data_IF_490835355288
#
_entry.id   IF_490835355288
#
_cell.length_a   1.000
_cell.length_b   1.000
_cell.length_c   1.000
_cell.angle_alpha   90.00
_cell.angle_beta   90.00
_cell.angle_gamma   90.00
#
_symmetry.space_group_name_H-M   'P 1'
#
loop_
_entity.id
_entity.type
_entity.pdbx_description
1 polymer ?
#
# COMPACT_ATOMS: atom_id res chain seq x y z
N UNK A 1 38.08 -44.28 47.29
CA UNK A 1 37.60 -43.77 46.13
C UNK A 1 36.59 -42.25 46.21
N UNK A 2 36.98 -41.33 46.05
CA UNK A 2 36.40 -39.88 46.19
C UNK A 2 35.95 -39.76 44.57
N UNK A 3 34.58 -39.10 44.73
CA UNK A 3 34.04 -39.27 43.16
C UNK A 3 33.68 -38.17 43.34
N UNK A 4 34.22 -37.30 42.12
CA UNK A 4 34.26 -35.72 42.19
C UNK A 4 32.90 -35.47 41.58
N UNK A 5 31.88 -34.94 41.98
CA UNK A 5 30.65 -35.01 41.44
C UNK A 5 30.91 -33.33 40.62
N UNK A 6 30.77 -33.37 39.08
CA UNK A 6 31.02 -32.50 38.30
C UNK A 6 29.40 -31.84 38.39
N UNK A 7 29.30 -30.14 39.20
CA UNK A 7 28.17 -29.64 39.06
C UNK A 7 27.87 -28.90 37.43
N UNK A 8 27.48 -29.66 36.79
CA UNK A 8 27.84 -28.34 35.66
C UNK A 8 25.71 -28.46 35.37
N UNK A 9 25.58 -26.80 36.13
CA UNK A 9 23.83 -26.18 36.06
C UNK A 9 24.00 -25.13 35.93
N UNK A 10 24.78 -23.93 36.59
CA UNK A 10 24.59 -22.46 36.90
C UNK A 10 24.94 -21.72 35.46
N UNK A 11 25.94 -21.72 34.96
CA UNK A 11 26.09 -20.98 33.74
C UNK A 11 24.98 -20.85 32.92
N UNK A 12 24.40 -22.33 32.34
CA UNK A 12 23.53 -22.03 30.96
C UNK A 12 22.41 -21.86 30.98
N UNK A 13 22.23 -22.16 32.59
CA UNK A 13 20.81 -21.43 32.44
C UNK A 13 20.52 -19.77 32.62
N UNK A 14 21.44 -19.18 33.18
CA UNK A 14 21.79 -17.65 32.96
C UNK A 14 21.60 -17.28 31.44
N UNK A 15 22.38 -18.35 30.82
CA UNK A 15 22.86 -17.37 29.19
C UNK A 15 21.19 -17.34 28.78
N UNK A 16 20.67 -19.02 28.69
CA UNK A 16 19.94 -18.90 27.92
C UNK A 16 18.08 -18.00 28.59
N UNK A 17 17.96 -18.03 29.92
CA UNK A 17 17.37 -16.81 30.16
C UNK A 17 17.57 -15.26 29.51
N UNK A 18 18.57 -14.93 29.69
CA UNK A 18 19.44 -14.12 28.84
C UNK A 18 19.08 -13.73 27.29
N UNK A 19 19.14 -15.12 26.92
CA UNK A 19 18.44 -15.06 25.66
C UNK A 19 17.37 -15.01 24.73
N UNK A 20 16.15 -15.42 25.81
CA UNK A 20 15.01 -15.62 25.74
C UNK A 20 14.37 -14.21 26.15
N UNK A 21 15.04 -13.62 26.96
CA UNK A 21 14.83 -12.05 26.88
C UNK A 21 14.96 -10.71 26.08
N UNK A 22 16.16 -10.98 25.78
CA UNK A 22 16.85 -10.90 24.57
C UNK A 22 15.80 -10.68 23.28
N UNK A 23 15.22 -12.21 23.23
CA UNK A 23 14.34 -12.28 22.21
C UNK A 23 13.13 -11.68 21.95
N UNK A 24 12.82 -11.94 23.15
CA UNK A 24 11.19 -11.15 24.01
C UNK A 24 11.45 -9.70 23.49
N UNK A 25 12.13 -9.18 24.07
CA UNK A 25 12.56 -7.87 24.13
C UNK A 25 12.60 -7.26 22.16
N UNK A 26 13.51 -8.22 21.46
CA UNK A 26 13.41 -7.80 20.24
C UNK A 26 11.99 -8.01 19.61
N UNK A 27 11.37 -9.10 19.69
CA UNK A 27 10.44 -9.43 19.09
C UNK A 27 8.91 -8.45 20.08
N UNK A 28 9.03 -7.65 20.83
CA UNK A 28 8.42 -6.36 21.33
C UNK A 28 8.67 -5.32 20.48
N UNK A 29 9.92 -4.98 20.35
CA UNK A 29 10.03 -3.72 19.53
C UNK A 29 9.70 -3.82 18.25
N UNK A 30 9.75 -5.01 17.83
CA UNK A 30 9.09 -5.66 15.88
C UNK A 30 7.93 -5.32 16.09
N UNK A 31 6.77 -5.31 17.10
CA UNK A 31 5.44 -5.54 16.90
C UNK A 31 4.95 -4.10 17.38
N UNK A 32 5.95 -3.52 18.64
CA UNK A 32 5.63 -1.61 18.16
C UNK A 32 5.37 -0.96 17.38
N UNK A 33 7.15 -1.27 16.42
CA UNK A 33 6.96 -0.86 15.46
C UNK A 33 5.82 -1.04 14.40
N UNK A 34 5.89 -2.51 14.10
CA UNK A 34 4.89 -2.92 13.37
C UNK A 34 3.28 -2.27 13.40
N UNK A 35 2.61 -2.31 14.92
CA UNK A 35 1.57 -1.64 15.27
C UNK A 35 1.40 0.12 15.30
N UNK A 36 2.78 1.00 15.53
CA UNK A 36 2.61 2.31 14.92
C UNK A 36 2.64 2.33 13.46
N UNK A 37 3.10 1.73 12.56
CA UNK A 37 2.74 1.70 11.48
C UNK A 37 1.42 1.39 10.93
N UNK A 38 1.06 0.48 11.54
CA UNK A 38 -0.51 -0.32 10.91
C UNK A 38 -1.26 0.66 11.43
N UNK A 39 -1.56 1.75 12.61
CA UNK A 39 -2.07 2.58 13.16
C UNK A 39 -2.26 3.99 13.06
N UNK A 40 -1.08 4.86 12.01
CA UNK A 40 -1.16 5.90 11.35
C UNK A 40 -2.14 6.19 10.70
N UNK A 41 -2.25 7.72 10.63
CA UNK A 41 -3.27 8.59 9.53
C UNK A 41 -3.23 7.63 8.10
N UNK A 42 -4.30 7.26 7.53
CA UNK A 42 -3.60 6.84 6.55
C UNK A 42 -3.63 8.30 5.63
N UNK A 43 -3.66 9.12 5.52
CA UNK A 43 -2.54 10.49 4.91
C UNK A 43 -1.19 10.47 5.17
N UNK A 44 -0.63 9.44 6.06
CA UNK A 44 1.14 9.56 6.65
C UNK A 44 1.21 8.75 5.42
N UNK A 45 0.68 7.94 4.95
CA UNK A 45 1.21 7.20 3.85
C UNK A 45 1.13 7.82 2.56
N UNK A 46 0.26 8.30 2.26
CA UNK A 46 0.33 9.43 1.49
C UNK A 46 1.51 9.62 0.27
N UNK A 47 1.81 9.45 -0.93
CA UNK A 47 2.98 9.23 -1.54
C UNK A 47 3.54 10.39 -1.89
N UNK A 48 5.14 10.57 -0.89
CA UNK A 48 6.21 10.99 -0.99
C UNK A 48 6.99 10.75 -2.29
N UNK A 49 7.14 11.94 -3.24
CA UNK A 49 7.60 11.79 -4.73
C UNK A 49 9.14 12.14 -4.26
N UNK A 50 9.50 12.49 -3.07
CA UNK A 50 11.03 12.37 -3.09
C UNK A 50 11.65 11.29 -2.27
N UNK A 51 10.91 9.88 -2.27
CA UNK A 51 11.37 8.89 -2.28
C UNK A 51 12.10 8.23 -3.43
N UNK A 52 12.75 8.33 -4.01
CA UNK A 52 13.35 7.56 -4.97
C UNK A 52 13.24 5.96 -4.80
N UNK A 53 13.32 5.49 -3.55
CA UNK A 53 13.37 4.40 -3.57
C UNK A 53 12.14 3.45 -3.40
N UNK A 54 11.05 4.18 -2.62
CA UNK A 54 9.43 3.64 -2.36
C UNK A 54 9.38 3.54 -4.25
N UNK A 55 9.28 4.77 -5.09
CA UNK A 55 8.93 5.01 -6.62
C UNK A 55 9.52 3.71 -7.48
N UNK A 56 11.06 3.16 -7.05
CA UNK A 56 11.53 2.30 -7.54
C UNK A 56 10.80 0.81 -7.21
N UNK A 57 10.60 1.03 -6.18
CA UNK A 57 9.37 -0.24 -5.46
C UNK A 57 7.79 -0.15 -6.25
N UNK A 58 7.97 0.79 -6.46
CA UNK A 58 6.53 0.60 -6.83
C UNK A 58 6.58 0.52 -8.69
N UNK A 59 7.56 0.63 -9.45
CA UNK A 59 7.59 0.52 -10.49
C UNK A 59 7.61 -1.20 -10.53
N UNK A 60 8.61 -1.94 -9.45
CA UNK A 60 8.54 -3.51 -9.54
C UNK A 60 6.96 -3.67 -9.32
N UNK A 61 6.29 -3.77 -8.38
CA UNK A 61 4.62 -3.86 -8.10
C UNK A 61 3.93 -3.17 -9.73
N UNK A 62 4.22 -2.29 -9.99
CA UNK A 62 3.69 -2.02 -11.65
C UNK A 62 3.74 -2.73 -12.52
N UNK A 63 5.12 -2.95 -12.25
CA UNK A 63 5.23 -3.99 -13.93
C UNK A 63 4.86 -5.50 -13.48
N UNK A 64 4.90 -6.06 -12.24
CA UNK A 64 4.43 -7.49 -12.06
C UNK A 64 2.25 -7.29 -11.96
N UNK A 65 2.44 -6.31 -11.35
CA UNK A 65 0.95 -6.34 -11.23
C UNK A 65 -0.38 -5.90 -11.76
N UNK A 66 0.19 -4.62 -12.13
CA UNK A 66 -0.57 -3.70 -12.49
C UNK A 66 -0.58 -3.80 -14.45
N UNK A 67 0.64 -4.04 -15.44
CA UNK A 67 1.32 -3.01 -16.02
C UNK A 67 0.93 -4.67 -17.44
N UNK A 68 -0.07 -5.53 -17.12
CA UNK A 68 -0.35 -6.62 -17.84
C UNK A 68 -1.93 -6.17 -18.27
N UNK A 69 -2.45 -5.23 -17.86
CA UNK A 69 -3.71 -4.59 -18.00
C UNK A 69 -4.08 -3.40 -18.14
N UNK A 70 -3.23 -2.72 -17.70
CA UNK A 70 -3.30 -0.22 -17.28
C UNK A 70 -2.20 -0.06 -18.44
N UNK A 71 -1.57 -1.40 -19.55
CA UNK A 71 -0.09 -0.57 -20.33
C UNK A 71 1.35 -0.78 -19.43
N UNK A 72 2.42 -0.85 -20.13
CA UNK A 72 3.50 -0.95 -19.48
C UNK A 72 4.01 0.35 -19.37
N UNK A 73 3.57 1.53 -20.10
CA UNK A 73 3.58 3.02 -20.00
C UNK A 73 2.57 3.68 -19.46
N UNK A 74 1.65 2.99 -18.77
CA UNK A 74 0.28 3.66 -18.04
C UNK A 74 -0.84 3.57 -18.76
N UNK A 75 -0.80 3.31 -20.55
CA UNK A 75 -1.56 4.22 -21.25
C UNK A 75 -2.94 2.98 -20.95
N UNK A 76 -3.42 2.02 -20.17
CA UNK A 76 -4.43 1.73 -20.37
C UNK A 76 -5.02 0.70 -21.34
N UNK A 77 -6.14 0.76 -21.79
CA UNK A 77 -6.34 -0.03 -22.99
C UNK A 77 -7.15 0.19 -23.66
N UNK A 78 -7.46 0.16 -25.37
CA UNK A 78 -8.24 0.76 -25.73
C UNK A 78 -9.83 1.07 -25.60
N UNK A 79 -10.02 2.25 -26.25
CA UNK A 79 -11.99 1.79 -25.68
C UNK A 79 -12.18 2.06 -24.04
N UNK A 80 -11.06 2.25 -23.51
CA UNK A 80 -11.45 2.07 -21.91
C UNK A 80 -12.80 2.64 -21.39
N UNK A 81 -13.23 3.59 -22.31
CA UNK A 81 -14.51 4.23 -21.40
C UNK A 81 -16.21 3.56 -22.42
N UNK A 82 -15.65 2.76 -23.12
CA UNK A 82 -16.83 1.94 -23.72
C UNK A 82 -17.13 0.20 -22.98
N UNK A 83 -17.99 -0.05 -22.66
CA UNK A 83 -18.37 -1.31 -22.29
C UNK A 83 -17.80 -2.42 -23.08
N UNK A 84 -17.56 -3.39 -23.08
CA UNK A 84 -17.25 -4.74 -23.93
C UNK A 84 -18.70 -5.54 -23.46
N UNK A 85 -19.07 -6.65 -24.56
CA UNK A 85 -20.02 -7.25 -24.09
C UNK A 85 -20.11 -7.83 -23.05
N UNK A 86 -19.42 -8.01 -22.46
CA UNK A 86 -19.51 -8.65 -21.28
C UNK A 86 -20.13 -7.25 -19.87
N UNK A 87 -20.36 -6.73 -20.30
CA UNK A 87 -20.82 -5.69 -19.86
C UNK A 87 -18.99 -4.60 -18.56
N UNK A 88 -18.37 -5.32 -19.14
CA UNK A 88 -17.12 -4.74 -17.77
C UNK A 88 -16.02 -3.74 -18.64
N UNK A 89 -15.62 -3.05 -17.99
CA UNK A 89 -15.00 -1.73 -18.67
C UNK A 89 -13.37 -2.26 -19.24
N UNK A 90 -12.85 -2.16 -19.99
CA UNK A 90 -11.67 -2.27 -20.15
C UNK A 90 -10.46 -1.54 -19.17
N UNK A 91 -9.51 -1.50 -18.93
CA UNK A 91 -8.51 -1.29 -17.99
C UNK A 91 -8.53 0.37 -18.06
N UNK A 92 -8.68 1.60 -17.54
CA UNK A 92 -8.09 2.74 -17.93
C UNK A 92 -6.51 2.78 -17.90
N UNK A 93 -6.33 4.13 -18.30
CA UNK A 93 -4.96 4.48 -18.26
C UNK A 93 -4.91 5.04 -16.64
N UNK A 94 -3.15 5.11 -16.48
CA UNK A 94 -2.83 5.79 -15.38
C UNK A 94 -2.20 6.72 -15.50
N UNK A 95 -1.63 7.34 -16.87
CA UNK A 95 -1.28 8.40 -17.31
C UNK A 95 -1.85 9.70 -16.93
N UNK A 96 -1.43 10.88 -17.75
CA UNK A 96 -1.66 11.92 -17.36
C UNK A 96 -3.65 12.03 -18.34
N UNK A 97 -3.70 11.23 -19.66
CA UNK A 97 -5.03 11.18 -20.31
C UNK A 97 -6.25 11.46 -19.83
N UNK A 98 -5.89 10.52 -18.31
CA UNK A 98 -7.28 9.74 -17.80
C UNK A 98 -7.11 10.39 -16.19
N UNK A 99 -8.26 9.47 -16.04
CA UNK A 99 -8.71 9.25 -14.65
C UNK A 99 -8.41 9.08 -13.35
N UNK A 100 -7.43 8.49 -12.88
CA UNK A 100 -6.83 8.26 -11.89
C UNK A 100 -6.15 9.28 -11.10
N UNK A 101 -5.76 10.36 -11.20
CA UNK A 101 -5.75 12.06 -10.76
C UNK A 101 -6.60 12.59 -10.68
N UNK A 102 -8.16 12.38 -10.80
CA UNK A 102 -9.19 12.49 -10.34
C UNK A 102 -9.74 11.97 -9.38
N UNK A 103 -9.01 10.98 -8.51
CA UNK A 103 -9.46 10.01 -7.09
C UNK A 103 -8.58 10.84 -6.04
N UNK A 104 -8.83 11.19 -4.96
CA UNK A 104 -7.89 11.12 -3.76
C UNK A 104 -6.97 10.04 -3.50
N UNK A 105 -5.90 10.09 -3.18
CA UNK A 105 -5.19 8.91 -2.73
C UNK A 105 -5.25 8.18 -2.00
N UNK A 106 -6.33 8.07 -1.03
CA UNK A 106 -6.91 7.55 -0.05
C UNK A 106 -7.45 6.67 -0.87
N UNK A 107 -8.71 6.91 -1.58
CA UNK A 107 -9.70 6.33 -2.60
C UNK A 107 -8.99 5.24 -3.55
N UNK A 108 -7.98 6.02 -4.07
CA UNK A 108 -7.35 5.02 -5.46
C UNK A 108 -6.48 3.75 -3.71
N UNK A 109 -6.36 3.99 -2.85
CA UNK A 109 -5.54 2.72 -2.16
C UNK A 109 -6.48 2.11 -1.79
N UNK A 110 -8.05 2.72 -1.36
CA UNK A 110 -8.54 1.57 -1.03
C UNK A 110 -9.44 0.38 -2.32
N UNK A 111 -9.58 1.16 -3.66
CA UNK A 111 -9.87 1.02 -4.68
C UNK A 111 -8.84 -0.38 -5.24
N UNK A 112 -7.97 -0.02 -5.15
CA UNK A 112 -6.58 -1.05 -5.40
C UNK A 112 -6.30 -2.79 -3.97
N UNK A 113 -6.65 -1.99 -3.11
CA UNK A 113 -6.74 -2.95 -1.91
C UNK A 113 -7.83 -3.61 -1.43
N UNK A 114 -9.07 -3.46 -2.31
CA UNK A 114 -10.58 -4.20 -2.15
C UNK A 114 -11.03 -3.88 -3.35
N UNK A 115 -10.80 -3.64 -4.66
CA UNK A 115 -11.18 -3.79 -5.85
C UNK A 115 -12.44 -2.94 -5.76
N UNK A 116 -13.11 -2.72 -6.98
CA UNK A 116 -14.35 -2.40 -7.58
C UNK A 116 -15.16 -2.73 -7.19
N UNK A 117 -15.92 -3.33 -5.30
CA UNK A 117 -17.01 -3.48 -4.91
C UNK A 117 -17.63 -2.47 -3.95
N UNK A 118 -18.40 -2.55 -3.45
CA UNK A 118 -19.06 -1.96 -2.75
C UNK A 118 -18.27 -1.86 -1.26
N UNK A 119 -17.63 -0.43 -0.73
CA UNK A 119 -18.44 0.80 -0.93
C UNK A 119 -17.67 1.34 -1.99
N UNK A 120 -17.15 0.73 -2.45
CA UNK A 120 -16.14 1.79 -3.63
C UNK A 120 -16.81 1.81 -4.92
N UNK A 121 -17.43 0.79 -4.83
CA UNK A 121 -18.48 1.26 -6.72
C UNK A 121 -19.82 0.98 -6.20
N UNK A 122 -20.62 0.89 -7.10
CA UNK A 122 -22.13 0.68 -7.13
C UNK A 122 -22.45 -1.33 -6.51
N UNK A 123 -23.57 -1.39 -6.18
CA UNK A 123 -23.65 -2.72 -6.05
C UNK A 123 -23.74 -2.91 -7.39
N UNK A 124 -23.43 -4.52 -7.87
CA UNK A 124 -23.78 -5.24 -8.57
C UNK A 124 -22.90 -4.87 -9.93
N UNK A 125 -21.75 -3.49 -9.65
CA UNK A 125 -20.59 -3.48 -10.49
C UNK A 125 -19.33 -4.66 -10.56
N UNK A 126 -19.44 -4.76 -11.55
CA UNK A 126 -18.25 -5.71 -12.23
C UNK A 126 -16.90 -5.12 -13.09
N UNK A 127 -16.15 -5.96 -12.24
CA UNK A 127 -14.53 -5.16 -12.91
C UNK A 127 -13.94 -6.78 -13.17
N UNK A 128 -12.82 -6.60 -13.94
CA UNK A 128 -11.28 -7.49 -14.60
C UNK A 128 -10.48 -6.77 -12.94
N UNK A 129 -10.79 -5.86 -12.61
CA UNK A 129 -9.36 -5.31 -11.27
C UNK A 129 -9.79 -6.27 -10.53
N UNK A 130 -8.58 -7.41 -9.87
CA UNK A 130 -8.90 -7.65 -8.48
C UNK A 130 -8.98 -6.83 -7.40
N UNK A 131 -8.94 -7.61 -6.44
CA UNK A 131 -8.88 -7.06 -5.11
C UNK A 131 -6.88 -7.96 -4.82
N UNK A 132 -6.47 -6.21 -3.86
CA UNK A 132 -4.75 -6.92 -4.36
C UNK A 132 -4.66 -7.16 -2.74
N UNK A 133 -5.50 -7.02 -1.38
CA UNK A 133 -5.15 -7.42 -0.27
C UNK A 133 -4.76 -8.60 0.25
N UNK A 134 -4.58 -9.61 -0.20
CA UNK A 134 -4.23 -11.02 -0.05
C UNK A 134 -3.05 -11.41 -0.89
N UNK A 135 -2.86 -10.03 -1.64
CA UNK A 135 -1.54 -10.57 -2.31
C UNK A 135 -0.35 -8.76 -2.44
N UNK A 136 -0.77 -7.69 -1.93
CA UNK A 136 0.51 -6.76 -2.15
C UNK A 136 -0.24 -6.16 -0.22
N UNK A 137 1.30 -6.00 0.23
CA UNK A 137 1.16 -5.22 1.06
C UNK A 137 0.94 -3.78 0.92
N UNK A 138 0.16 -3.07 2.54
CA UNK A 138 -0.29 -1.19 2.23
C UNK A 138 0.87 -0.83 1.67
N UNK A 139 1.99 -1.08 2.00
CA UNK A 139 3.03 -0.06 1.68
C UNK A 139 3.58 -0.52 0.16
N UNK A 140 3.43 -1.91 -0.40
CA UNK A 140 3.54 -1.66 -2.03
C UNK A 140 2.29 -1.56 -2.65
N UNK A 141 1.38 -1.43 -2.05
CA UNK A 141 0.32 -0.78 -2.59
C UNK A 141 0.42 1.17 -2.68
N UNK A 142 0.97 1.61 -1.53
CA UNK A 142 1.64 3.06 -1.74
C UNK A 142 2.83 2.94 -2.68
N UNK A 143 3.45 2.42 -2.81
CA UNK A 143 4.30 2.83 -3.30
C UNK A 143 4.05 2.55 -4.98
N UNK A 144 3.35 1.48 -5.51
CA UNK A 144 2.65 1.54 -6.54
C UNK A 144 2.14 3.02 -6.99
N UNK A 145 1.10 3.29 -5.99
CA UNK A 145 0.17 4.52 -6.19
C UNK A 145 1.27 5.58 -6.13
N UNK A 146 2.65 5.45 -5.87
CA UNK A 146 3.55 6.60 -5.78
C UNK A 146 4.12 6.73 -7.29
N UNK A 147 4.62 5.77 -7.56
CA UNK A 147 5.14 5.45 -8.88
C UNK A 147 4.32 6.15 -10.32
N UNK A 148 3.18 5.51 -9.90
CA UNK A 148 2.08 6.13 -11.17
C UNK A 148 1.91 7.40 -10.69
N UNK A 149 1.82 8.27 -9.65
CA UNK A 149 2.06 9.78 -9.26
C UNK A 149 3.09 10.44 -9.83
N UNK A 150 4.34 9.99 -9.93
CA UNK A 150 5.46 10.42 -10.17
C UNK A 150 5.84 10.53 -11.56
N UNK A 151 5.01 9.55 -12.37
CA UNK A 151 4.69 9.73 -13.85
C UNK A 151 4.15 10.61 -14.81
N UNK A 152 3.20 11.36 -13.96
CA UNK A 152 2.48 12.88 -13.91
C UNK A 152 3.38 13.93 -14.38
N UNK A 153 2.80 14.79 -15.43
CA UNK A 153 3.28 15.89 -15.44
C UNK A 153 2.92 16.60 -14.13
N UNK A 154 4.13 17.82 -13.90
CA UNK A 154 3.82 18.62 -12.51
C UNK A 154 2.91 19.41 -11.90
N UNK A 155 1.84 19.67 -13.08
CA UNK A 155 0.57 20.57 -13.05
C UNK A 155 -0.50 19.34 -13.04
N UNK A 156 -0.47 17.99 -13.02
CA UNK A 156 -1.68 17.07 -13.11
C UNK A 156 -0.78 16.81 -11.06
N UNK A 157 0.11 16.99 -11.19
CA UNK A 157 0.56 16.35 -9.53
C UNK A 157 -0.10 17.27 -9.09
N UNK A 158 0.10 18.87 -8.87
CA UNK A 158 0.05 19.98 -8.41
C UNK A 158 -1.86 19.94 -8.09
N UNK A 159 -2.66 19.29 -8.90
CA UNK A 159 -4.02 19.32 -8.92
C UNK A 159 -4.49 18.24 -7.71
N UNK A 160 -3.71 17.26 -8.14
CA UNK A 160 -4.02 16.09 -7.20
C UNK A 160 -3.36 16.26 -6.04
N UNK A 161 -2.34 17.21 -5.61
CA UNK A 161 -2.31 17.30 -4.65
C UNK A 161 -3.29 18.14 -3.59
N UNK A 162 -3.74 18.97 -4.25
CA UNK A 162 -4.86 20.08 -3.87
C UNK A 162 -5.68 19.31 -3.58
N UNK A 163 -6.47 18.33 -4.58
CA UNK A 163 -7.55 16.85 -4.21
C UNK A 163 -7.12 16.02 -2.78
N UNK A 164 -6.37 15.76 -2.92
CA UNK A 164 -5.37 15.48 -1.63
C UNK A 164 -5.81 16.03 -0.07
N UNK A 165 -4.95 17.26 -0.27
CA UNK A 165 -5.21 18.43 0.64
C UNK A 165 -6.53 18.67 1.05
N UNK A 166 -7.55 18.75 0.22
CA UNK A 166 -9.11 19.21 0.41
C UNK A 166 -9.68 17.85 1.02
N UNK A 167 -9.87 17.14 0.54
CA UNK A 167 -10.48 15.60 1.01
C UNK A 167 -9.32 15.34 3.28
N UNK A 168 -8.45 15.56 2.59
CA UNK A 168 -7.75 15.91 4.48
C UNK A 168 -8.60 16.37 5.06
N UNK A 169 -8.80 17.67 4.58
CA UNK A 169 -9.36 18.69 5.97
C UNK A 169 -10.74 18.19 6.04
N UNK A 170 -11.67 17.35 4.94
CA UNK A 170 -12.58 17.15 5.46
C UNK A 170 -12.58 16.28 6.57
N UNK A 171 -11.86 15.36 6.47
CA UNK A 171 -11.76 14.16 7.03
C UNK A 171 -11.30 14.47 8.59
N UNK A 172 -10.81 15.76 8.75
CA UNK A 172 -10.05 16.62 10.12
C UNK A 172 -11.38 16.62 10.42
N UNK A 173 -12.02 17.64 9.55
CA UNK A 173 -13.62 18.49 10.58
C UNK A 173 -14.14 17.25 10.85
N UNK A 174 -14.66 16.06 10.40
CA UNK A 174 -15.68 15.12 10.87
C UNK A 174 -15.17 14.37 11.68
N UNK A 175 -13.75 13.81 11.96
CA UNK A 175 -13.28 13.38 13.11
C UNK A 175 -13.48 14.62 14.74
N UNK A 176 -13.67 15.99 14.55
CA UNK A 176 -14.04 16.96 15.63
C UNK A 176 -15.17 16.94 16.05
N UNK A 177 -16.06 16.31 14.69
CA UNK A 177 -17.90 16.31 15.71
C UNK A 177 -18.21 15.05 15.92
#
# INVERSE_FOLDING_TARGET
VSAVRFRWGGVHWGLVVAAATLLAFIAGVIWIDHRARSGGDAWSHVPDLRDAQRIAAGERVYASHCAACHGAQLEGQPNWTTRRDNGRLPAPPHDESDHTWHHPSTQLFELTKHGLAPPHAPAGYQSDMPAFKDVLSDDDIWAVLAYIKSRWPAQVRERHDGLDAQVRAQDRAQKHH
#
